data_IF_462553207768
#
_entry.id   IF_462553207768
#
_cell.length_a   1.000
_cell.length_b   1.000
_cell.length_c   1.000
_cell.angle_alpha   90.00
_cell.angle_beta   90.00
_cell.angle_gamma   90.00
#
_symmetry.space_group_name_H-M   'P 1'
#
loop_
_entity.id
_entity.type
_entity.pdbx_description
1 polymer ?
#
# COMPACT_ATOMS: atom_id res chain seq x y z
N UNK A 1 10.75 -1.47 3.28
CA UNK A 1 9.51 -1.75 3.80
C UNK A 1 9.95 -2.50 5.50
N UNK A 2 9.30 -2.10 6.42
CA UNK A 2 10.02 -2.99 7.92
C UNK A 2 10.09 -4.77 7.87
N UNK A 3 10.82 -5.26 8.92
CA UNK A 3 11.09 -6.35 8.65
C UNK A 3 9.86 -6.93 9.06
N UNK A 4 9.16 -6.01 10.40
CA UNK A 4 7.67 -6.71 10.46
C UNK A 4 6.60 -7.16 9.59
N UNK A 5 6.86 -6.20 8.46
CA UNK A 5 5.71 -6.05 7.50
C UNK A 5 6.40 -6.84 6.50
N UNK A 6 7.63 -7.35 6.12
CA UNK A 6 8.06 -8.28 5.43
C UNK A 6 7.22 -9.86 5.92
N UNK A 7 7.77 -10.16 7.32
CA UNK A 7 7.36 -11.32 7.99
C UNK A 7 5.72 -11.42 7.77
N UNK A 8 4.85 -10.54 8.11
CA UNK A 8 3.38 -10.62 7.59
C UNK A 8 3.29 -10.92 6.11
N UNK A 9 3.80 -10.47 4.94
CA UNK A 9 3.60 -10.88 3.65
C UNK A 9 4.06 -12.46 3.74
N UNK A 10 5.29 -12.66 4.49
CA UNK A 10 5.69 -14.23 4.35
C UNK A 10 4.70 -14.71 5.01
N UNK A 11 3.76 -14.61 6.12
CA UNK A 11 2.81 -15.77 6.72
C UNK A 11 1.88 -16.09 5.98
N UNK A 12 1.58 -14.61 4.99
CA UNK A 12 0.69 -14.59 4.05
C UNK A 12 0.76 -15.90 2.40
N UNK A 13 1.81 -15.91 2.54
CA UNK A 13 2.11 -16.74 1.70
C UNK A 13 2.80 -16.41 0.08
N UNK A 14 3.12 -14.98 0.43
CA UNK A 14 3.40 -14.06 -0.66
C UNK A 14 5.01 -14.90 -1.18
N UNK A 15 5.09 -15.24 -2.31
CA UNK A 15 6.20 -16.02 -3.52
C UNK A 15 7.14 -15.15 -3.90
N UNK A 16 7.43 -14.06 -3.31
CA UNK A 16 7.91 -12.76 -3.81
C UNK A 16 7.54 -11.59 -2.96
N UNK A 17 8.55 -10.91 -2.46
CA UNK A 17 8.81 -9.65 -1.69
C UNK A 17 10.21 -8.97 -2.63
N UNK A 18 9.50 -7.61 -3.75
CA UNK A 18 10.29 -7.19 -3.79
C UNK A 18 10.79 -5.81 -3.51
N UNK A 19 11.89 -5.69 -3.08
CA UNK A 19 12.61 -4.62 -1.74
C UNK A 19 12.32 -3.27 -2.15
N UNK A 20 11.60 -2.26 -1.41
CA UNK A 20 11.22 -0.66 -1.55
C UNK A 20 10.88 -0.35 -0.60
N UNK A 21 10.99 1.16 -0.67
CA UNK A 21 10.64 1.76 0.50
C UNK A 21 9.85 3.22 -0.33
N UNK A 22 10.04 4.15 0.81
CA UNK A 22 9.64 5.71 0.22
C UNK A 22 10.29 6.61 -0.46
N UNK A 23 11.56 5.74 -0.83
CA UNK A 23 12.57 6.49 -1.11
C UNK A 23 13.40 5.97 -2.32
N UNK A 24 13.12 4.30 -2.39
CA UNK A 24 13.34 3.62 -3.60
C UNK A 24 12.26 2.68 -4.00
N UNK A 25 12.17 3.11 -5.21
CA UNK A 25 10.47 2.83 -5.83
C UNK A 25 11.43 1.31 -6.72
N UNK A 26 11.13 0.21 -6.80
CA UNK A 26 11.78 -0.74 -7.67
C UNK A 26 11.51 -0.24 -9.12
N UNK A 27 12.56 -0.29 -9.95
CA UNK A 27 12.16 -0.27 -11.40
C UNK A 27 11.68 -1.34 -12.18
N UNK A 28 11.26 -1.17 -13.68
CA UNK A 28 10.44 -2.34 -14.26
C UNK A 28 10.99 -3.36 -14.57
N UNK A 29 12.49 -3.29 -14.22
CA UNK A 29 13.86 -4.22 -14.81
C UNK A 29 13.38 -5.43 -13.49
N UNK A 30 13.33 -4.52 -11.68
CA UNK A 30 13.45 -5.09 -11.29
C UNK A 30 12.28 -6.30 -10.90
N UNK A 31 10.99 -5.81 -11.09
CA UNK A 31 9.94 -5.77 -11.02
C UNK A 31 9.84 -7.47 -12.22
N UNK A 32 10.41 -7.10 -13.69
CA UNK A 32 10.64 -8.22 -14.28
C UNK A 32 10.92 -9.25 -13.97
N UNK A 33 12.44 -8.63 -13.29
CA UNK A 33 13.00 -10.06 -12.53
C UNK A 33 12.27 -10.58 -11.95
N UNK A 34 11.71 -10.02 -10.39
CA UNK A 34 10.77 -10.86 -9.80
C UNK A 34 10.05 -11.47 -10.24
N UNK A 35 9.16 -11.17 -11.61
CA UNK A 35 7.81 -12.33 -11.82
C UNK A 35 8.64 -13.37 -12.87
N UNK A 36 10.06 -13.53 -12.99
CA UNK A 36 10.56 -14.60 -13.84
C UNK A 36 11.23 -15.46 -12.65
N UNK A 37 11.58 -14.69 -11.75
CA UNK A 37 11.80 -15.75 -10.50
C UNK A 37 10.83 -16.46 -9.96
N UNK A 38 9.39 -16.14 -9.64
CA UNK A 38 8.38 -16.61 -9.44
C UNK A 38 7.86 -17.54 -10.03
N UNK A 39 7.79 -19.39 -9.39
CA UNK A 39 6.78 -19.74 -10.31
C UNK A 39 5.55 -19.86 -10.45
N UNK A 40 4.77 -20.27 -11.81
CA UNK A 40 3.74 -19.84 -11.80
C UNK A 40 3.78 -19.13 -13.37
N UNK A 41 2.30 -19.48 -13.97
CA UNK A 41 1.77 -19.48 -15.20
C UNK A 41 1.42 -17.64 -14.99
N UNK A 42 0.22 -17.95 -14.07
CA UNK A 42 -0.39 -16.41 -13.67
C UNK A 42 0.38 -15.33 -12.46
N UNK A 43 0.87 -14.79 -12.74
CA UNK A 43 1.63 -14.04 -11.64
C UNK A 43 0.60 -12.49 -11.30
N UNK A 44 0.46 -12.43 -10.20
CA UNK A 44 -0.71 -11.38 -9.18
C UNK A 44 0.39 -10.59 -8.82
N UNK A 45 0.85 -8.99 -9.20
CA UNK A 45 1.21 -7.88 -8.60
C UNK A 45 0.94 -6.73 -7.73
N UNK A 46 0.88 -6.73 -6.41
CA UNK A 46 0.48 -5.92 -5.32
C UNK A 46 1.38 -5.00 -5.13
N UNK A 47 1.47 -3.54 -6.03
CA UNK A 47 2.53 -2.69 -5.58
C UNK A 47 2.55 -2.03 -4.33
N UNK A 48 1.09 -1.75 -3.52
CA UNK A 48 1.25 -1.16 -2.23
C UNK A 48 1.62 0.10 -2.34
N UNK A 49 2.18 1.07 -3.93
CA UNK A 49 2.18 2.03 -3.45
C UNK A 49 1.54 2.37 -4.92
N UNK A 50 0.91 4.10 -4.96
CA UNK A 50 0.54 4.06 -6.05
C UNK A 50 1.87 4.58 -7.50
N UNK A 51 3.03 4.78 -6.61
CA UNK A 51 3.99 5.33 -7.68
C UNK A 51 4.64 3.92 -8.45
N UNK A 52 4.50 3.08 -7.97
CA UNK A 52 5.07 1.68 -8.57
C UNK A 52 4.17 1.37 -9.84
N UNK A 53 2.70 1.61 -9.62
CA UNK A 53 1.83 0.51 -10.72
C UNK A 53 2.31 1.07 -12.30
N UNK A 54 2.53 2.35 -12.56
CA UNK A 54 3.09 2.32 -13.79
C UNK A 54 4.17 1.47 -14.45
N UNK A 55 5.28 1.67 -13.10
CA UNK A 55 6.49 0.67 -13.52
C UNK A 55 6.23 -0.95 -13.70
N UNK A 56 4.43 -1.21 -12.78
CA UNK A 56 4.30 -2.71 -12.88
C UNK A 56 3.70 -2.83 -14.30
N UNK A 57 3.17 -2.18 -14.51
CA UNK A 57 2.08 -1.68 -15.74
C UNK A 57 3.07 -2.67 -17.04
N UNK A 58 4.30 -1.77 -17.10
CA UNK A 58 5.62 -1.56 -18.10
C UNK A 58 6.20 -2.83 -18.13
N UNK A 59 6.24 -3.63 -17.09
CA UNK A 59 6.92 -4.62 -16.48
C UNK A 59 5.89 -6.16 -16.99
N UNK A 60 4.52 -5.95 -16.62
CA UNK A 60 3.69 -6.98 -17.31
C UNK A 60 3.60 -6.63 -18.86
N UNK A 61 3.89 -5.71 -19.45
CA UNK A 61 3.54 -6.07 -20.92
C UNK A 61 4.88 -6.38 -21.77
N UNK A 62 5.85 -6.17 -20.84
CA UNK A 62 7.71 -7.11 -21.42
C UNK A 62 7.64 -8.70 -21.06
N UNK A 63 6.71 -9.10 -20.01
CA UNK A 63 6.73 -10.53 -19.68
C UNK A 63 6.30 -11.45 -20.02
N UNK A 64 6.31 -12.63 -20.76
CA UNK A 64 6.03 -13.66 -21.38
C UNK A 64 4.80 -14.66 -20.32
N UNK A 65 4.85 -14.27 -19.36
CA UNK A 65 3.83 -14.77 -18.24
C UNK A 65 2.56 -13.96 -17.95
N UNK A 66 1.38 -14.31 -17.81
CA UNK A 66 0.20 -14.12 -17.25
C UNK A 66 0.72 -13.15 -16.18
N UNK A 67 0.47 -11.94 -16.52
CA UNK A 67 0.67 -10.63 -15.28
C UNK A 67 -0.58 -10.20 -15.20
N UNK A 68 -0.99 -9.35 -13.91
CA UNK A 68 -2.14 -8.87 -13.30
C UNK A 68 -1.42 -7.71 -12.33
N UNK A 69 -1.19 -6.81 -12.73
CA UNK A 69 -1.26 -5.67 -12.12
C UNK A 69 -2.51 -5.58 -10.96
N UNK A 70 -2.16 -5.87 -9.80
CA UNK A 70 -3.76 -5.51 -9.04
C UNK A 70 -3.12 -4.02 -8.15
N UNK A 71 -4.47 -3.05 -8.37
CA UNK A 71 -3.88 -1.66 -8.14
C UNK A 71 -3.97 -1.18 -6.44
N UNK A 72 -3.43 -1.79 -5.68
CA UNK A 72 -3.20 -1.42 -4.75
C UNK A 72 -2.01 -0.21 -4.11
N UNK A 73 -2.50 0.98 -3.46
CA UNK A 73 -1.76 2.19 -3.17
C UNK A 73 -1.02 2.03 -2.08
N UNK A 74 -1.89 0.84 -0.91
CA UNK A 74 -1.24 1.13 0.51
C UNK A 74 -0.78 -0.37 1.05
N UNK A 75 0.07 -0.61 1.89
CA UNK A 75 0.22 -1.76 2.87
C UNK A 75 -1.09 -2.43 3.35
N UNK A 76 -2.08 -1.71 3.59
CA UNK A 76 -3.30 -2.30 3.76
C UNK A 76 -4.52 -2.61 3.04
N UNK A 77 -3.83 -2.12 2.28
CA UNK A 77 -4.62 -2.38 0.58
C UNK A 77 -4.17 -4.14 0.08
N UNK A 78 -2.87 -3.76 0.32
CA UNK A 78 -2.20 -5.24 -0.34
C UNK A 78 -2.62 -6.42 0.81
N UNK A 79 -2.48 -6.23 2.31
CA UNK A 79 -2.72 -7.57 3.10
C UNK A 79 -3.95 -7.78 2.79
N UNK A 80 -4.96 -6.80 2.85
CA UNK A 80 -6.46 -6.87 2.68
C UNK A 80 -7.03 -7.70 1.23
N UNK A 81 -6.22 -7.50 0.30
CA UNK A 81 -6.51 -8.10 -0.98
C UNK A 81 -5.96 -9.73 -1.24
N UNK A 82 -4.26 -10.04 -0.34
CA UNK A 82 -4.27 -11.47 0.08
C UNK A 82 -4.91 -12.23 1.09
N UNK A 83 -5.54 -11.83 1.81
CA UNK A 83 -6.66 -12.17 2.72
C UNK A 83 -8.00 -12.24 1.93
N UNK A 84 -8.33 -11.78 1.22
CA UNK A 84 -8.99 -12.47 -0.10
C UNK A 84 -9.06 -13.32 -0.80
N UNK A 85 -7.66 -13.58 -1.17
CA UNK A 85 -7.15 -14.65 -2.03
C UNK A 85 -7.50 -15.94 -2.07
N UNK A 86 -7.91 -16.38 -2.66
CA UNK A 86 -8.01 -18.58 -2.55
C UNK A 86 -7.38 -19.54 -3.47
N UNK A 87 -6.33 -19.90 -3.02
CA UNK A 87 -5.68 -20.58 -4.65
C UNK A 87 -6.43 -22.03 -4.77
N UNK A 88 -7.43 -22.30 -4.44
CA UNK A 88 -8.73 -23.01 -5.05
C UNK A 88 -9.84 -22.55 -6.23
N UNK A 89 -9.88 -21.42 -6.18
CA UNK A 89 -10.46 -21.06 -7.13
C UNK A 89 -9.57 -19.95 -8.33
N UNK A 90 -10.60 -19.92 -9.34
CA UNK A 90 -9.71 -18.96 -11.02
C UNK A 90 -9.38 -17.91 -10.47
N UNK A 91 -8.13 -17.30 -11.10
CA UNK A 91 -7.85 -16.15 -11.27
C UNK A 91 -8.61 -14.72 -10.91
N UNK A 92 -9.75 -14.70 -12.07
CA UNK A 92 -10.78 -13.86 -12.28
C UNK A 92 -11.85 -13.92 -11.57
N UNK A 93 -11.88 -14.55 -11.16
CA UNK A 93 -12.55 -14.97 -9.39
C UNK A 93 -11.99 -14.21 -8.32
N UNK A 94 -10.43 -14.36 -8.25
CA UNK A 94 -9.73 -13.92 -7.59
C UNK A 94 -9.66 -12.67 -7.42
N UNK A 95 -9.20 -12.10 -9.05
CA UNK A 95 -9.39 -10.78 -8.70
C UNK A 95 -10.74 -10.15 -8.51
N UNK A 96 -11.75 -10.52 -8.38
CA UNK A 96 -12.99 -9.72 -8.41
C UNK A 96 -13.05 -9.89 -6.36
N UNK A 97 -12.54 -11.10 -6.39
CA UNK A 97 -12.75 -11.19 -4.69
C UNK A 97 -11.74 -10.04 -3.50
N UNK A 98 -10.78 -9.98 -4.51
CA UNK A 98 -9.82 -9.03 -3.89
C UNK A 98 -10.33 -7.91 -4.20
N UNK A 99 -10.90 -7.64 -5.22
CA UNK A 99 -11.47 -6.09 -5.70
C UNK A 99 -12.30 -5.16 -4.14
N UNK A 100 -13.37 -6.50 -4.26
CA UNK A 100 -14.37 -6.08 -3.51
C UNK A 100 -13.99 -6.35 -1.81
N UNK A 101 -12.89 -6.77 -1.46
CA UNK A 101 -12.35 -6.92 0.10
C UNK A 101 -11.79 -5.41 -0.08
N UNK A 102 -11.00 -4.36 -0.79
CA UNK A 102 -10.62 -3.86 -0.92
C UNK A 102 -11.58 -2.19 -0.92
N UNK A 103 -12.53 -2.57 -2.00
CA UNK A 103 -13.39 -1.21 -1.96
C UNK A 103 -13.57 -0.42 -0.40
N UNK A 104 -14.01 -1.45 0.57
CA UNK A 104 -14.13 -0.63 1.78
C UNK A 104 -12.61 -0.44 2.98
N UNK A 105 -11.63 -0.47 2.25
CA UNK A 105 -10.36 -0.25 2.94
C UNK A 105 -10.55 1.54 2.92
N UNK A 106 -10.18 1.49 4.41
CA UNK A 106 -9.78 3.18 4.74
C UNK A 106 -8.57 3.13 5.05
N UNK A 107 -7.72 4.07 4.42
CA UNK A 107 -6.23 4.15 4.75
C UNK A 107 -5.64 5.29 5.21
N UNK A 108 -4.60 5.48 5.58
CA UNK A 108 -4.25 6.91 6.67
C UNK A 108 -2.66 6.58 6.99
N UNK A 109 -1.84 7.50 6.47
CA UNK A 109 -0.62 7.93 7.49
C UNK A 109 -0.48 9.13 8.06
N UNK A 110 0.75 8.98 9.06
CA UNK A 110 1.13 10.05 9.70
C UNK A 110 2.78 9.95 9.56
N UNK A 111 3.19 11.31 8.95
CA UNK A 111 4.65 10.99 8.48
C UNK A 111 5.17 12.55 8.94
N UNK A 112 6.28 13.11 8.87
CA UNK A 112 6.72 14.30 9.06
C UNK A 112 6.95 15.07 7.59
N UNK A 113 6.53 16.36 7.25
CA UNK A 113 7.05 17.38 6.01
C UNK A 113 8.10 17.41 5.95
N UNK A 114 8.68 17.03 4.92
CA UNK A 114 9.75 17.14 4.08
C UNK A 114 10.30 18.58 4.06
N UNK A 115 9.46 19.53 3.65
CA UNK A 115 9.65 21.28 3.56
C UNK A 115 8.20 21.74 4.23
N UNK A 116 8.68 22.89 3.89
CA UNK A 116 7.38 23.99 4.29
C UNK A 116 6.62 24.02 3.12
N UNK A 117 5.29 24.02 3.29
CA UNK A 117 4.54 24.04 2.27
C UNK A 117 2.99 25.20 2.99
N UNK A 118 2.21 25.27 2.09
CA UNK A 118 0.54 25.86 2.18
C UNK A 118 -0.39 24.88 1.51
N UNK A 119 -1.30 24.18 2.23
CA UNK A 119 -2.23 23.08 1.62
C UNK A 119 -3.66 23.45 2.60
N UNK A 120 -4.57 24.17 1.10
CA UNK A 120 -6.40 24.13 1.94
C UNK A 120 -6.12 25.19 2.82
N UNK A 121 -5.35 26.35 2.98
CA UNK A 121 -4.85 27.63 3.51
C UNK A 121 -4.72 26.57 5.20
N UNK A 122 -3.97 25.41 5.62
CA UNK A 122 -2.87 24.72 6.81
C UNK A 122 -1.49 24.67 6.00
N UNK A 123 -0.89 25.80 6.90
CA UNK A 123 0.81 26.33 6.85
C UNK A 123 1.66 25.50 7.57
N UNK A 124 2.09 24.38 6.47
CA UNK A 124 2.54 23.35 7.47
C UNK A 124 4.79 23.87 7.01
N UNK A 125 5.07 23.96 8.64
CA UNK A 125 6.50 23.96 8.17
C UNK A 125 7.20 22.47 8.35
N UNK A 126 8.32 22.33 7.57
CA UNK A 126 8.94 21.53 7.64
C UNK A 126 9.44 20.54 9.21
N UNK A 127 9.63 19.42 8.67
CA UNK A 127 9.26 17.95 10.32
C UNK A 127 8.18 18.46 11.15
N UNK A 128 7.37 19.66 11.00
CA UNK A 128 5.92 19.15 11.65
C UNK A 128 5.21 18.16 11.01
N UNK A 129 4.46 17.22 12.21
CA UNK A 129 3.34 15.54 12.01
C UNK A 129 2.41 16.09 11.01
N UNK A 130 2.25 15.12 9.93
CA UNK A 130 0.66 15.38 8.91
C UNK A 130 0.42 14.40 9.11
N UNK A 131 -0.78 14.09 9.20
CA UNK A 131 -1.53 13.00 8.75
C UNK A 131 -2.30 13.55 7.23
N UNK A 132 -2.05 12.11 6.34
CA UNK A 132 -2.34 12.18 4.92
C UNK A 132 -3.46 10.81 5.34
N UNK A 133 -4.91 11.04 4.24
CA UNK A 133 -5.56 10.19 3.68
C UNK A 133 -6.16 10.39 2.23
N UNK A 134 -6.15 9.60 1.99
CA UNK A 134 -6.32 9.79 0.61
C UNK A 134 -5.70 10.37 -0.38
N UNK A 135 -4.82 10.54 -0.07
CA UNK A 135 -3.50 11.51 -0.84
C UNK A 135 -3.39 13.03 -0.55
N UNK A 136 -4.62 13.03 0.61
CA UNK A 136 -4.63 14.71 0.86
C UNK A 136 -4.13 15.04 2.49
N UNK A 137 -3.60 16.02 2.77
CA UNK A 137 -3.19 15.95 4.07
C UNK A 137 -4.58 17.06 4.92
N UNK A 138 -4.80 16.02 5.47
CA UNK A 138 -6.14 15.78 6.90
C UNK A 138 -6.10 16.75 7.83
N UNK A 139 -4.27 16.67 8.51
CA UNK A 139 -4.40 16.80 9.79
C UNK A 139 -2.74 17.20 9.71
N UNK A 140 -2.46 18.62 10.59
CA UNK A 140 -1.13 18.70 10.94
C UNK A 140 -0.63 19.36 12.63
N UNK A 141 -0.13 18.85 13.45
CA UNK A 141 0.98 19.29 14.37
C UNK A 141 2.16 19.17 14.96
N UNK A 142 2.26 19.21 16.42
CA UNK A 142 3.34 18.58 16.99
C UNK A 142 3.65 17.34 17.41
N UNK A 143 2.21 16.84 17.78
CA UNK A 143 2.20 15.37 18.53
C UNK A 143 1.76 14.76 17.83
N UNK A 144 2.70 13.30 17.34
CA UNK A 144 2.00 12.07 16.41
C UNK A 144 0.74 11.76 17.11
N UNK A 145 0.67 11.47 18.52
CA UNK A 145 -0.96 11.20 19.25
C UNK A 145 -2.11 12.09 18.83
N UNK A 146 -1.94 13.46 18.75
CA UNK A 146 -2.89 14.13 18.41
C UNK A 146 -3.20 14.37 16.54
N UNK A 147 -2.23 14.19 16.29
CA UNK A 147 -2.76 13.94 14.71
C UNK A 147 -3.14 12.97 13.89
N UNK A 148 -2.90 11.33 14.85
CA UNK A 148 -3.26 10.51 14.13
C UNK A 148 -4.85 10.44 14.92
N UNK A 149 -5.21 11.07 15.72
CA UNK A 149 -6.14 10.71 16.38
C UNK A 149 -7.37 11.87 15.62
N UNK A 150 -6.72 12.98 15.28
CA UNK A 150 -7.57 13.75 14.31
C UNK A 150 -8.01 13.03 13.20
N UNK A 151 -6.85 12.55 12.61
CA UNK A 151 -6.98 11.43 11.26
C UNK A 151 -7.66 10.77 11.52
N UNK A 152 -7.60 9.40 12.31
CA UNK A 152 -8.62 8.91 12.63
C UNK A 152 -9.90 9.22 12.31
N UNK A 153 -10.66 10.39 13.53
CA UNK A 153 -11.54 10.53 13.87
C UNK A 153 -12.39 11.22 12.06
N UNK A 154 -11.41 11.54 11.20
CA UNK A 154 -11.77 12.45 9.97
C UNK A 154 -12.24 10.89 8.47
N UNK A 155 -11.37 9.77 9.09
CA UNK A 155 -11.82 8.51 8.66
C UNK A 155 -12.86 7.43 8.75
N UNK A 156 -13.45 7.44 10.37
CA UNK A 156 -14.25 6.19 10.63
C UNK A 156 -15.63 6.99 10.47
N UNK A 157 -16.30 5.85 9.94
CA UNK A 157 -17.65 5.93 10.29
C UNK A 157 -18.40 4.88 10.79
N UNK A 158 -19.70 5.07 10.37
CA UNK A 158 -20.59 4.10 11.10
C UNK A 158 -20.67 2.62 10.68
N UNK A 159 -19.74 2.00 9.52
CA UNK A 159 -18.97 1.27 9.28
C UNK A 159 -17.73 0.69 9.16
N UNK A 160 -17.21 1.37 10.14
CA UNK A 160 -15.77 0.82 10.47
C UNK A 160 -16.20 -0.35 12.05
N UNK A 161 -15.26 -1.29 11.75
CA UNK A 161 -15.40 -2.05 12.38
C UNK A 161 -13.88 -2.35 13.03
N UNK A 162 -12.59 -2.43 12.18
CA UNK A 162 -11.89 -2.41 12.54
C UNK A 162 -10.36 -2.04 11.80
N UNK A 163 -9.62 -1.24 13.82
CA UNK A 163 -8.50 -0.38 13.18
C UNK A 163 -7.29 -1.54 13.59
N UNK A 164 -6.13 -1.39 12.38
CA UNK A 164 -5.16 -1.82 11.95
C UNK A 164 -4.02 -0.37 12.32
N UNK A 165 -3.44 -0.42 13.08
CA UNK A 165 -2.45 0.28 13.44
C UNK A 165 -0.72 -0.04 13.04
N UNK A 166 0.17 0.25 11.88
CA UNK A 166 1.01 -0.55 12.08
C UNK A 166 2.41 0.93 12.43
N UNK A 167 3.37 0.89 12.86
CA UNK A 167 4.04 1.69 13.42
C UNK A 167 5.72 0.71 13.28
N UNK A 168 6.87 2.11 13.35
CA UNK A 168 7.80 1.89 13.07
C UNK A 168 9.19 2.06 14.24
N UNK A 169 9.66 1.59 14.74
CA UNK A 169 10.28 1.33 15.79
C UNK A 169 11.20 2.92 15.99
N UNK A 170 11.22 4.06 15.27
CA UNK A 170 12.27 5.34 15.81
C UNK A 170 11.30 6.00 15.61
#
# INVERSE_FOLDING_TARGET
MGEGINTLFNELNVDYIIPGGQTMNPSTEDILNAIEEVEGENIIILPNNGNIVLAADQAKELSKKNVYVFPTKTIPEGITALLAFDSEVGIQENLENMKEAIANVKTAQVTYAVRDTEINDMKINKDDIIGISKVEISSVGNEIQEVAFQLLKNIIDEDSSLITIFYGNG
#
